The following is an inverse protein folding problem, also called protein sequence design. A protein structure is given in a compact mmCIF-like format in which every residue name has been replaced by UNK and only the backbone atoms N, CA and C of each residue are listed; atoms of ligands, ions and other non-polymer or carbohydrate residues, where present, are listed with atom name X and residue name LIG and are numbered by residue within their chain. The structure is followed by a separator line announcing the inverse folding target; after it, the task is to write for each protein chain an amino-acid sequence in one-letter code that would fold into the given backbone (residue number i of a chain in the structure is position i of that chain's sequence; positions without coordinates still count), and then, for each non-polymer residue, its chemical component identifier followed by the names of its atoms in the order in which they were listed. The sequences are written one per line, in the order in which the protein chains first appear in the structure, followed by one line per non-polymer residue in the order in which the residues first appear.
data_IF_043911902517
#
_entry.id   IF_043911902517
#
_cell.length_a   1.000
_cell.length_b   1.000
_cell.length_c   1.000
_cell.angle_alpha   90.00
_cell.angle_beta   90.00
_cell.angle_gamma   90.00
#
_symmetry.space_group_name_H-M   'P 1'
#
loop_
_entity.id
_entity.type
_entity.pdbx_description
1 polymer ?
#
# COMPACT_ATOMS: atom_id res chain seq x y z
N UNK A 1 -2.96 31.07 -16.76
CA UNK A 1 -3.46 29.47 -16.57
C UNK A 1 -2.48 28.62 -17.47
N UNK A 2 -1.58 28.25 -18.24
CA UNK A 2 -0.86 27.27 -18.48
C UNK A 2 0.32 27.33 -17.86
N UNK A 3 0.58 28.61 -17.38
CA UNK A 3 2.39 28.63 -16.59
C UNK A 3 1.78 27.64 -15.04
N UNK A 4 0.36 27.89 -14.38
CA UNK A 4 0.50 27.59 -13.29
C UNK A 4 0.00 26.05 -13.46
N UNK A 5 -0.68 25.28 -14.72
CA UNK A 5 -0.79 24.24 -14.92
C UNK A 5 0.51 23.38 -15.41
N UNK A 6 1.43 23.99 -15.60
CA UNK A 6 2.59 23.49 -16.02
C UNK A 6 3.69 23.26 -14.46
N UNK A 7 3.72 24.28 -13.82
CA UNK A 7 4.16 24.03 -12.26
C UNK A 7 3.54 23.57 -11.16
N UNK A 8 2.13 22.90 -11.76
CA UNK A 8 1.54 21.84 -10.45
C UNK A 8 1.44 20.70 -10.55
N UNK A 9 1.85 19.81 -9.82
CA UNK A 9 2.03 18.39 -9.48
C UNK A 9 1.39 17.62 -10.42
N UNK A 10 1.32 16.85 -11.08
CA UNK A 10 1.23 15.94 -12.04
C UNK A 10 -0.07 15.08 -11.49
N UNK A 11 -1.23 14.77 -12.19
CA UNK A 11 -2.34 13.83 -11.23
C UNK A 11 -1.79 12.48 -10.86
N UNK A 12 -2.10 11.56 -9.49
CA UNK A 12 -1.67 10.47 -9.50
C UNK A 12 -2.56 9.46 -10.13
N UNK A 13 -3.50 10.04 -10.33
CA UNK A 13 -4.91 9.16 -10.77
C UNK A 13 -4.91 9.13 -12.63
N UNK A 14 -3.93 10.03 -13.18
CA UNK A 14 -3.75 9.58 -14.73
C UNK A 14 -3.32 8.58 -14.82
N UNK A 15 -3.22 7.95 -16.08
CA UNK A 15 -2.25 7.26 -16.66
C UNK A 15 -1.96 5.91 -15.75
N UNK A 16 -1.14 5.90 -15.92
CA UNK A 16 -0.72 4.52 -15.06
C UNK A 16 -1.00 4.47 -13.51
N UNK A 17 -1.34 5.51 -13.19
CA UNK A 17 -1.60 6.17 -11.51
C UNK A 17 -3.45 5.81 -11.39
N UNK A 18 -3.72 5.29 -13.10
CA UNK A 18 -5.37 4.53 -12.91
C UNK A 18 -5.09 3.14 -11.90
N UNK A 19 -3.99 2.73 -12.73
CA UNK A 19 -4.12 1.33 -12.59
C UNK A 19 -3.37 0.82 -10.94
N UNK A 20 -2.59 2.26 -10.77
CA UNK A 20 -2.06 1.72 -9.01
C UNK A 20 -3.30 1.99 -8.20
N UNK A 21 -4.23 2.94 -8.40
CA UNK A 21 -5.17 3.35 -7.33
C UNK A 21 -6.13 2.05 -7.72
N UNK A 22 -6.36 1.47 -8.76
CA UNK A 22 -7.23 0.19 -9.21
C UNK A 22 -6.33 -0.65 -8.09
N UNK A 23 -5.71 -1.20 -8.24
CA UNK A 23 -4.82 -2.40 -7.46
C UNK A 23 -4.99 -1.79 -6.04
N UNK A 24 -4.29 -1.05 -5.51
CA UNK A 24 -4.20 -0.56 -4.15
C UNK A 24 -5.61 -0.42 -3.54
N UNK A 25 -6.91 -0.19 -4.39
CA UNK A 25 -8.36 -0.88 -3.90
C UNK A 25 -8.49 -1.99 -3.97
N UNK A 26 -7.90 -2.85 -4.88
CA UNK A 26 -8.58 -3.98 -4.73
C UNK A 26 -7.53 -4.63 -3.37
N UNK A 27 -6.28 -4.35 -2.92
CA UNK A 27 -5.69 -4.94 -2.20
C UNK A 27 -6.27 -3.97 -0.59
N UNK A 28 -6.73 -2.51 -0.98
CA UNK A 28 -7.67 -2.54 0.71
C UNK A 28 -9.28 -3.28 0.37
N UNK A 29 -9.57 -3.97 -0.38
CA UNK A 29 -11.09 -4.65 0.05
C UNK A 29 -10.43 -6.13 -0.01
N UNK A 30 -9.75 -6.41 -0.65
CA UNK A 30 -9.11 -7.94 -0.03
C UNK A 30 -8.88 -7.88 1.43
N UNK A 31 -7.58 -6.83 2.03
CA UNK A 31 -7.04 -7.12 3.24
C UNK A 31 -8.25 -6.77 4.54
N UNK A 32 -8.77 -5.67 4.10
CA UNK A 32 -10.06 -5.83 5.03
C UNK A 32 -11.11 -6.58 5.47
N UNK A 33 -11.57 -7.72 3.88
CA UNK A 33 -12.07 -8.48 3.90
C UNK A 33 -11.57 -9.47 4.76
N UNK A 34 -10.76 -10.01 4.55
CA UNK A 34 -9.71 -10.78 4.97
C UNK A 34 -9.43 -10.42 6.96
N UNK A 35 -9.15 -9.26 7.23
CA UNK A 35 -9.17 -8.67 8.59
C UNK A 35 -10.35 -8.85 9.41
N UNK A 36 -11.07 -8.42 8.65
CA UNK A 36 -12.65 -8.27 8.96
C UNK A 36 -12.56 -9.80 9.55
N UNK A 37 -12.85 -10.97 8.76
CA UNK A 37 -13.37 -12.44 8.86
C UNK A 37 -12.12 -13.04 9.91
N UNK A 38 -11.09 -12.66 9.88
CA UNK A 38 -9.95 -13.16 10.82
C UNK A 38 -9.89 -12.58 12.23
N UNK A 39 -10.50 -11.48 12.22
CA UNK A 39 -10.54 -10.94 14.03
C UNK A 39 -11.78 -11.59 14.44
N UNK A 40 -12.61 -11.21 13.86
CA UNK A 40 -14.26 -11.62 14.40
C UNK A 40 -14.19 -13.29 14.73
N UNK A 41 -13.77 -13.80 13.84
CA UNK A 41 -13.98 -15.37 14.26
C UNK A 41 -12.58 -15.98 14.71
N UNK A 42 -11.64 -15.83 14.36
CA UNK A 42 -10.29 -16.66 14.95
C UNK A 42 -9.43 -15.53 15.41
N UNK A 43 -9.79 -14.59 16.36
CA UNK A 43 -8.33 -13.38 16.84
C UNK A 43 -7.70 -14.40 17.67
N UNK A 44 -7.81 -15.02 18.51
CA UNK A 44 -7.64 -16.23 19.62
C UNK A 44 -6.10 -16.34 19.04
N UNK A 45 -6.59 -17.10 17.60
CA UNK A 45 -5.38 -18.32 17.34
C UNK A 45 -4.10 -17.63 16.14
N UNK A 46 -4.25 -16.03 16.48
CA UNK A 46 -2.89 -15.52 15.73
C UNK A 46 -3.38 -14.04 15.75
N UNK A 47 -3.32 -13.66 16.58
CA UNK A 47 -3.63 -12.21 17.22
C UNK A 47 -2.46 -10.90 16.46
N UNK A 48 -1.35 -11.17 16.05
CA UNK A 48 -0.23 -10.62 15.80
C UNK A 48 -0.41 -10.93 14.19
N UNK A 49 -0.32 -11.52 13.76
CA UNK A 49 -1.14 -11.70 11.82
C UNK A 49 -2.21 -11.09 11.97
N UNK A 50 -3.27 -11.05 13.04
CA UNK A 50 -4.62 -10.47 12.38
C UNK A 50 -4.21 -8.91 12.40
N UNK A 51 -3.73 -8.75 13.37
CA UNK A 51 -3.38 -7.42 13.76
C UNK A 51 -2.41 -6.50 12.88
N UNK A 52 -1.57 -6.94 12.03
CA UNK A 52 -0.73 -7.01 10.69
C UNK A 52 -1.70 -6.43 10.00
N UNK A 53 -2.19 -7.65 9.45
CA UNK A 53 -2.97 -7.68 8.57
C UNK A 53 -4.23 -6.37 8.51
N UNK A 54 -5.13 -6.12 9.34
CA UNK A 54 -6.02 -5.34 10.02
C UNK A 54 -5.14 -3.62 9.26
N UNK A 55 -3.72 -3.30 10.04
CA UNK A 55 -2.61 -2.27 9.95
C UNK A 55 -2.26 -2.30 8.02
N UNK A 56 -2.69 -3.20 7.63
CA UNK A 56 -1.85 -3.56 6.14
C UNK A 56 -3.48 -2.90 5.34
N UNK A 57 -4.76 -3.42 5.81
CA UNK A 57 -5.78 -2.86 5.54
C UNK A 57 -5.84 -1.61 5.41
N UNK A 58 -5.50 -0.40 6.81
CA UNK A 58 -5.76 0.52 6.85
C UNK A 58 -4.70 1.49 5.85
N UNK A 59 -3.49 0.50 5.90
CA UNK A 59 -2.75 1.47 5.04
C UNK A 59 -3.24 1.44 3.52
N UNK A 60 -3.36 0.19 2.71
CA UNK A 60 -3.87 0.18 1.18
C UNK A 60 -4.96 1.03 1.59
N UNK A 61 -6.21 1.48 2.48
CA UNK A 61 -7.51 2.06 2.30
C UNK A 61 -6.72 3.76 1.95
N UNK A 62 -5.73 4.07 2.86
CA UNK A 62 -5.65 5.53 2.96
C UNK A 62 -4.33 5.64 1.66
N UNK A 63 -3.47 4.76 1.17
CA UNK A 63 -2.89 4.94 -0.33
C UNK A 63 -3.51 4.48 -1.43
N UNK A 64 -4.97 4.22 -1.26
CA UNK A 64 -5.89 4.40 -2.30
C UNK A 64 -6.72 5.34 -2.09
N UNK A 65 -6.74 6.29 -1.27
CA UNK A 65 -7.89 7.11 -1.34
C UNK A 65 -6.78 8.46 -1.80
N UNK A 66 -5.54 8.35 -1.04
CA UNK A 66 -4.51 9.71 -1.27
C UNK A 66 -3.78 9.54 -2.71
N UNK A 67 -3.63 8.54 -3.52
CA UNK A 67 -3.43 8.68 -4.64
C UNK A 67 -4.86 8.88 -6.02
N UNK A 68 -5.79 8.42 -5.04
CA UNK A 68 -7.30 9.30 -6.36
C UNK A 68 -7.37 10.60 -5.90
N UNK A 69 -6.79 11.33 -4.83
CA UNK A 69 -6.99 12.65 -4.58
C UNK A 69 -6.03 13.20 -5.04
N UNK A 70 -4.86 12.66 -5.03
CA UNK A 70 -3.86 13.69 -5.56
C UNK A 70 -3.41 15.26 -5.56
N UNK A 71 -3.64 15.75 -4.67
CA UNK A 71 -3.58 16.90 -4.39
C UNK A 71 -1.92 17.00 -3.28
N UNK A 72 -1.23 17.94 -2.87
CA UNK A 72 -0.23 18.39 -2.14
C UNK A 72 -0.40 17.12 -0.45
N UNK A 73 -1.66 17.38 0.00
CA UNK A 73 -1.56 16.56 0.93
C UNK A 73 -1.39 15.69 1.47
N UNK A 74 -2.32 14.79 0.16
CA UNK A 74 -2.69 13.62 -0.61
C UNK A 74 -1.57 13.25 -0.86
N UNK A 75 -0.59 13.63 -1.29
CA UNK A 75 1.01 12.99 -1.92
C UNK A 75 1.70 12.97 -0.84
N UNK A 76 1.68 13.61 0.04
CA UNK A 76 2.70 13.23 1.40
C UNK A 76 1.61 11.73 1.94
N UNK A 77 0.56 12.05 2.03
CA UNK A 77 0.14 10.93 3.12
C UNK A 77 0.42 9.73 2.27
N UNK A 78 -0.25 9.73 0.79
CA UNK A 78 0.51 8.67 0.27
C UNK A 78 1.93 8.29 0.23
N UNK A 79 2.97 9.23 -0.11
CA UNK A 79 4.35 8.87 0.36
C UNK A 79 4.28 8.09 2.08
N UNK A 80 4.05 8.71 2.99
CA UNK A 80 4.38 8.05 4.10
C UNK A 80 3.68 6.45 4.56
N UNK A 81 2.51 6.22 3.81
CA UNK A 81 1.19 4.85 3.29
C UNK A 81 2.30 4.03 2.50
N UNK A 82 2.88 4.58 1.46
CA UNK A 82 3.51 3.19 0.46
C UNK A 82 5.25 3.11 1.17
N UNK A 83 5.66 4.18 1.81
CA UNK A 83 7.03 4.12 2.44
C UNK A 83 6.86 2.90 3.75
N UNK A 84 5.75 3.60 4.46
CA UNK A 84 5.57 2.55 5.69
C UNK A 84 5.12 0.71 5.05
N UNK A 85 4.28 1.14 4.14
CA UNK A 85 3.97 -0.28 3.20
C UNK A 85 5.28 -0.98 2.95
N UNK A 86 5.96 -0.44 2.41
CA UNK A 86 7.33 -1.26 1.63
C UNK A 86 7.98 -1.51 2.92
N UNK A 87 8.45 -0.92 4.22
CA UNK A 87 9.11 -1.47 5.14
C UNK A 87 8.51 -2.53 5.75
N UNK A 88 6.66 -2.69 5.88
CA UNK A 88 6.01 -3.51 6.16
C UNK A 88 5.99 -4.95 5.95
N UNK A 89 6.33 -4.65 4.45
CA UNK A 89 6.35 -5.83 3.63
C UNK A 89 7.38 -6.48 3.71
N UNK A 90 8.75 -5.98 4.08
CA UNK A 90 10.34 -6.60 4.09
C UNK A 90 10.31 -6.91 5.25
N UNK A 91 9.88 -6.08 6.34
CA UNK A 91 10.17 -6.68 7.51
C UNK A 91 9.36 -7.96 7.94
N UNK A 92 7.83 -7.56 7.74
CA UNK A 92 7.04 -8.87 7.91
C UNK A 92 6.77 -10.13 6.96
N UNK A 93 7.65 -10.19 5.99
CA UNK A 93 8.38 -10.91 4.77
C UNK A 93 9.49 -11.89 5.48
N UNK A 94 10.90 -10.71 5.81
CA UNK A 94 11.45 -11.86 6.26
C UNK A 94 11.05 -12.33 7.64
N UNK A 95 10.26 -11.63 8.65
CA UNK A 95 9.88 -12.35 10.00
C UNK A 95 8.88 -13.67 9.57
N UNK A 96 8.63 -13.49 8.97
CA UNK A 96 7.56 -14.92 8.61
C UNK A 96 8.73 -15.89 7.78
N UNK A 97 10.09 -15.79 7.62
CA UNK A 97 10.29 -17.40 7.54
C UNK A 97 10.99 -17.27 8.81
N UNK A 98 11.82 -16.26 9.69
CA UNK A 98 12.49 -16.32 10.54
C UNK A 98 11.72 -16.40 11.99
N UNK A 99 10.69 -16.00 12.31
CA UNK A 99 10.43 -16.30 13.31
C UNK A 99 8.70 -16.89 12.78
N UNK A 100 8.92 -18.29 12.80
CA UNK A 100 7.64 -18.97 11.86
C UNK A 100 6.17 -18.89 13.12
N UNK A 101 6.92 -19.49 14.37
CA UNK A 101 5.80 -19.29 15.75
C UNK A 101 4.99 -18.01 15.90
N UNK A 102 5.29 -17.11 15.93
CA UNK A 102 4.86 -15.56 15.65
C UNK A 102 3.64 -15.74 14.74
N UNK A 103 3.37 -16.83 13.83
CA UNK A 103 2.74 -16.32 12.47
C UNK A 103 1.93 -17.69 12.20
N UNK A 104 0.95 -18.49 12.70
CA UNK A 104 0.52 -19.39 12.73
C UNK A 104 -0.10 -19.44 11.15
N UNK A 105 -1.05 -18.23 11.42
CA UNK A 105 -1.54 -17.84 10.09
C UNK A 105 -0.88 -16.62 9.25
N UNK A 106 -0.87 -16.81 8.09
CA UNK A 106 -0.77 -15.33 6.92
C UNK A 106 -1.20 -14.48 7.41
N UNK A 107 -0.47 -13.31 7.11
CA UNK A 107 -0.72 -12.10 7.15
C UNK A 107 -0.72 -11.68 5.38
N UNK A 108 -0.82 -10.72 5.28
CA UNK A 108 -1.12 -10.40 3.79
C UNK A 108 0.43 -10.04 3.47
N UNK A 109 1.07 -8.96 4.24
CA UNK A 109 2.91 -9.01 3.84
C UNK A 109 3.79 -10.80 4.24
N UNK A 110 2.90 -12.02 4.63
CA UNK A 110 3.90 -12.81 5.21
C UNK A 110 4.62 -13.19 3.63
N UNK A 111 5.67 -14.21 3.81
CA UNK A 111 6.81 -14.49 2.89
C UNK A 111 6.67 -13.49 1.28
N UNK A 112 7.15 -12.00 1.98
CA UNK A 112 6.78 -10.90 1.00
C UNK A 112 5.68 -10.54 0.24
N UNK A 113 4.19 -11.49 0.49
CA UNK A 113 3.75 -10.87 -0.20
C UNK A 113 3.06 -12.08 -0.79
N UNK A 114 3.69 -12.87 -0.77
CA UNK A 114 3.16 -13.92 -1.84
C UNK A 114 2.04 -14.28 -2.25
N UNK A 115 1.21 -14.54 -1.09
CA UNK A 115 -0.14 -15.05 -0.98
C UNK A 115 -1.08 -14.21 -1.59
N UNK A 116 -0.48 -13.02 -2.45
CA UNK A 116 -1.00 -12.01 -3.21
C UNK A 116 -0.32 -11.59 -4.88
N UNK A 117 0.06 -13.00 -4.92
CA UNK A 117 1.39 -12.94 -5.95
C UNK A 117 2.73 -11.96 -6.24
N UNK A 118 2.94 -11.90 -4.60
CA UNK A 118 4.32 -10.60 -4.56
C UNK A 118 3.78 -9.24 -4.95
N UNK A 119 2.35 -8.72 -4.95
CA UNK A 119 1.85 -7.46 -5.61
C UNK A 119 2.43 -6.77 -4.39
N UNK A 120 2.51 -7.01 -2.95
CA UNK A 120 2.32 -6.02 -1.59
C UNK A 120 3.89 -5.77 -2.08
N UNK A 121 4.48 -6.51 -2.18
CA UNK A 121 6.41 -6.06 -2.60
C UNK A 121 6.64 -5.07 -3.55
N UNK A 122 6.14 -5.67 -4.74
CA UNK A 122 6.46 -4.89 -6.24
C UNK A 122 5.53 -3.51 -5.98
N UNK A 123 4.32 -3.62 -5.77
CA UNK A 123 3.49 -2.25 -5.80
C UNK A 123 4.01 -1.17 -4.83
N UNK A 124 4.92 -1.04 -3.75
CA UNK A 124 4.83 0.11 -3.38
C UNK A 124 6.41 0.61 -3.91
N UNK A 125 7.19 -0.23 -4.29
CA UNK A 125 8.07 0.15 -5.43
C UNK A 125 7.69 1.50 -6.41
N UNK A 126 6.92 0.63 -6.91
CA UNK A 126 6.46 1.52 -8.04
C UNK A 126 5.40 2.19 -7.65
N UNK A 127 4.69 2.38 -6.76
CA UNK A 127 4.16 3.37 -6.11
C UNK A 127 4.94 4.72 -5.88
N UNK A 128 6.19 4.34 -5.16
CA UNK A 128 7.17 5.64 -5.12
C UNK A 128 8.01 6.22 -6.00
N UNK A 129 8.06 5.19 -6.95
CA UNK A 129 8.45 5.80 -8.14
C UNK A 129 7.85 6.67 -9.16
N UNK A 130 6.43 6.35 -8.99
CA UNK A 130 5.08 6.99 -9.48
C UNK A 130 5.40 8.19 -8.76
N UNK A 131 4.87 8.46 -7.60
CA UNK A 131 5.19 9.65 -6.91
C UNK A 131 5.90 10.63 -7.58
N UNK A 132 7.79 9.94 -7.19
CA UNK A 132 8.57 10.54 -7.66
C UNK A 132 8.29 11.29 -9.23
N UNK A 133 7.82 10.12 -9.98
CA UNK A 133 7.91 10.78 -11.49
C UNK A 133 6.53 12.06 -11.45
N UNK A 134 5.35 11.96 -10.46
CA UNK A 134 4.24 13.17 -10.76
C UNK A 134 4.45 13.93 -10.05
N UNK A 135 5.61 14.36 -9.02
CA UNK A 135 5.89 15.14 -7.76
C UNK A 135 5.69 16.80 -8.74
N UNK A 136 5.90 17.04 -9.88
CA UNK A 136 6.49 18.09 -10.26
C UNK A 136 5.78 18.39 -12.11
N UNK A 137 5.08 19.17 -12.56
CA UNK A 137 5.09 19.17 -14.07
C UNK A 137 6.74 19.40 -14.70
N UNK A 138 7.11 20.30 -13.74
CA UNK A 138 9.07 20.76 -14.24
C UNK A 138 9.65 19.78 -14.12
N UNK A 139 9.57 19.23 -12.97
CA UNK A 139 11.03 17.71 -13.18
C UNK A 139 10.56 16.54 -13.98
N UNK A 140 8.91 16.70 -14.53
CA UNK A 140 8.88 15.35 -15.86
C UNK A 140 9.77 16.07 -17.37
N UNK A 141 10.25 17.26 -17.42
CA UNK A 141 10.77 17.32 -18.19
C UNK A 141 11.79 17.48 -18.96
#
# INVERSE_FOLDING_TARGET
MAEAEADAPRPTRSGPGVVLVAVYGLLALAATGRSVLQISEYFSRAPLAYVLSALAAVIYVVATVALARGDRTSRRVALVAISTELVGVLVVGLASYLARDAFPDKTVWSHFGSGYGFVPLVLPVVGLWWLHRTRSGKSAS
#
